data_IF_368521646947
#
_entry.id   IF_368521646947
#
_cell.length_a   1.000
_cell.length_b   1.000
_cell.length_c   1.000
_cell.angle_alpha   90.00
_cell.angle_beta   90.00
_cell.angle_gamma   90.00
#
_symmetry.space_group_name_H-M   'P 1'
#
loop_
_entity.id
_entity.type
_entity.pdbx_description
1 polymer ?
#
# COMPACT_ATOMS: atom_id res chain seq x y z
N UNK A 1 -18.22 15.99 10.28
CA UNK A 1 -17.46 15.12 9.10
C UNK A 1 -17.89 14.23 8.35
N UNK A 2 -18.24 14.29 7.23
CA UNK A 2 -18.19 12.90 6.56
C UNK A 2 -18.12 11.78 7.31
N UNK A 3 -18.67 10.82 7.22
CA UNK A 3 -18.74 9.10 7.87
C UNK A 3 -17.22 8.97 6.84
N UNK A 4 -17.23 8.68 5.77
CA UNK A 4 -16.47 8.70 4.77
C UNK A 4 -14.63 9.50 5.20
N UNK A 5 -14.62 10.47 5.48
CA UNK A 5 -13.77 11.29 5.99
C UNK A 5 -12.91 10.68 7.29
N UNK A 6 -13.84 10.02 8.58
CA UNK A 6 -13.19 9.55 9.64
C UNK A 6 -12.92 8.20 9.30
N UNK A 7 -13.24 7.61 7.86
CA UNK A 7 -12.99 5.25 8.00
C UNK A 7 -11.21 6.28 7.22
N UNK A 8 -11.35 7.38 6.38
CA UNK A 8 -9.82 7.21 6.27
C UNK A 8 -8.87 7.86 7.26
N UNK A 9 -9.26 8.58 7.79
CA UNK A 9 -8.38 9.08 9.27
C UNK A 9 -8.30 7.76 9.97
N UNK A 10 -9.17 6.64 10.33
CA UNK A 10 -8.74 5.59 10.85
C UNK A 10 -8.44 4.37 9.99
N UNK A 11 -8.27 4.59 8.70
CA UNK A 11 -7.39 3.57 8.10
C UNK A 11 -6.10 4.08 7.95
N UNK A 12 -6.05 5.46 7.88
CA UNK A 12 -4.47 5.42 7.74
C UNK A 12 -3.81 5.44 9.19
N UNK A 13 -4.51 5.94 10.31
CA UNK A 13 -3.90 5.24 11.61
C UNK A 13 -3.75 4.14 11.73
N UNK A 14 -4.45 3.12 10.99
CA UNK A 14 -4.45 2.04 11.48
C UNK A 14 -3.35 1.27 10.14
N UNK A 15 -2.92 2.07 9.48
CA UNK A 15 -1.78 1.31 8.74
C UNK A 15 -0.17 1.46 9.29
N UNK A 16 -0.52 2.84 9.48
CA UNK A 16 0.74 3.77 10.26
C UNK A 16 1.40 2.56 11.47
N UNK A 17 0.19 2.38 12.64
CA UNK A 17 0.44 1.56 13.63
C UNK A 17 0.63 0.54 13.62
N UNK A 18 0.78 -0.17 12.38
CA UNK A 18 1.13 -1.18 12.19
C UNK A 18 2.76 -1.47 11.80
N UNK A 19 3.45 -0.12 11.81
CA UNK A 19 4.90 -0.23 10.88
C UNK A 19 5.70 -0.80 11.67
N UNK A 20 6.78 -1.79 11.99
CA UNK A 20 8.06 -1.87 12.36
C UNK A 20 8.99 -2.26 11.36
N UNK A 21 10.10 -2.57 12.28
CA UNK A 21 11.33 -2.48 12.07
C UNK A 21 11.98 -1.62 10.62
N UNK A 22 13.00 -1.98 9.93
CA UNK A 22 13.02 -1.05 8.79
C UNK A 22 12.09 -0.50 7.83
N UNK A 23 11.88 0.72 7.79
CA UNK A 23 10.36 1.28 6.92
C UNK A 23 10.85 1.80 5.39
N UNK A 24 10.36 1.34 4.56
CA UNK A 24 10.18 2.66 3.43
C UNK A 24 8.64 2.90 3.48
N UNK A 25 9.03 4.39 3.67
CA UNK A 25 7.74 5.25 3.71
C UNK A 25 8.08 6.01 1.88
N UNK A 26 6.93 5.65 1.59
CA UNK A 26 6.43 6.61 -0.18
C UNK A 26 6.08 7.59 -0.32
N UNK A 27 6.16 8.61 1.20
CA UNK A 27 5.99 10.06 1.23
C UNK A 27 6.63 10.44 2.17
N UNK A 28 6.86 11.77 2.25
CA UNK A 28 7.99 12.25 3.33
C UNK A 28 7.12 12.09 5.33
N UNK A 29 7.73 11.80 6.02
CA UNK A 29 7.81 11.46 7.14
C UNK A 29 6.87 12.56 7.82
N UNK A 30 6.91 13.63 7.67
CA UNK A 30 6.74 15.15 8.43
C UNK A 30 5.16 15.09 7.76
N UNK A 31 4.58 14.39 6.76
CA UNK A 31 3.13 14.03 6.01
C UNK A 31 2.29 12.84 6.66
N UNK A 32 3.11 12.38 8.14
CA UNK A 32 2.45 11.61 8.81
C UNK A 32 1.19 12.17 9.25
N UNK A 33 -0.28 12.06 9.60
CA UNK A 33 -0.49 12.60 10.66
C UNK A 33 -1.04 12.18 12.15
N UNK A 34 0.23 10.93 12.23
CA UNK A 34 -0.09 10.28 13.85
C UNK A 34 1.77 9.97 13.76
N UNK A 35 2.50 9.50 15.11
CA UNK A 35 3.45 9.41 15.14
C UNK A 35 3.73 7.95 14.89
N UNK A 36 5.34 7.60 14.40
CA UNK A 36 5.33 6.34 14.41
C UNK A 36 5.26 5.23 15.76
N UNK A 37 5.19 3.75 15.07
CA UNK A 37 5.19 3.37 16.14
C UNK A 37 6.84 3.12 17.13
N UNK A 38 6.92 2.51 18.20
CA UNK A 38 8.17 2.66 18.37
C UNK A 38 8.96 1.06 18.12
N UNK A 39 8.52 0.36 17.56
CA UNK A 39 8.41 -1.03 16.54
C UNK A 39 9.38 -0.75 15.42
N UNK A 40 9.64 0.62 15.10
CA UNK A 40 10.34 1.15 13.90
C UNK A 40 11.29 1.36 14.18
N UNK A 41 12.46 0.61 13.65
CA UNK A 41 14.09 0.70 13.77
C UNK A 41 14.59 1.64 13.20
N UNK A 42 14.01 2.03 11.78
CA UNK A 42 14.40 2.83 10.53
C UNK A 42 13.61 3.04 9.63
N UNK A 43 14.06 4.61 9.48
CA UNK A 43 12.87 4.92 8.03
C UNK A 43 14.14 5.37 6.99
N UNK A 44 13.35 5.00 5.95
CA UNK A 44 13.53 5.43 4.30
C UNK A 44 12.77 6.46 3.48
N UNK A 45 12.52 7.20 3.04
CA UNK A 45 12.22 7.78 2.34
C UNK A 45 11.67 7.85 0.63
N UNK A 46 12.75 6.86 0.67
CA UNK A 46 12.96 6.58 -1.43
C UNK A 46 13.46 5.82 -1.34
N UNK A 47 13.11 4.99 -2.02
CA UNK A 47 13.98 3.96 -2.78
C UNK A 47 14.85 4.32 -3.59
N UNK A 48 16.45 4.11 -3.19
CA UNK A 48 17.58 4.51 -3.57
C UNK A 48 18.08 3.14 -4.13
N UNK A 49 18.75 3.32 -6.20
CA UNK A 49 19.45 2.17 -6.47
C UNK A 49 20.42 1.39 -6.02
N UNK A 50 21.10 2.65 -4.68
CA UNK A 50 22.14 1.89 -4.16
C UNK A 50 21.95 1.04 -2.50
N UNK A 51 20.89 1.08 -2.21
CA UNK A 51 20.86 0.82 -0.86
C UNK A 51 20.04 -0.55 -0.93
N UNK A 52 21.24 -1.60 -0.42
CA UNK A 52 21.08 -2.86 0.02
C UNK A 52 19.78 -3.39 1.04
N UNK A 53 19.47 -2.25 1.87
CA UNK A 53 18.67 -2.66 2.88
C UNK A 53 17.17 -3.39 2.52
N UNK A 54 16.77 -4.39 3.18
CA UNK A 54 15.70 -4.90 3.11
C UNK A 54 14.56 -4.36 4.14
N UNK A 55 13.54 -3.81 3.65
CA UNK A 55 12.31 -3.42 4.08
C UNK A 55 11.62 -4.58 5.19
N UNK A 56 11.07 -4.35 6.19
CA UNK A 56 10.07 -5.11 6.64
C UNK A 56 8.68 -4.21 6.54
N UNK A 57 8.81 -3.38 6.80
CA UNK A 57 7.44 -2.72 6.29
C UNK A 57 7.68 -1.40 4.99
N UNK A 58 6.52 -1.40 4.60
CA UNK A 58 6.31 -0.40 3.52
C UNK A 58 4.71 0.63 3.77
N UNK A 59 5.30 1.71 3.42
CA UNK A 59 3.72 2.67 3.89
C UNK A 59 4.05 3.25 2.48
N UNK A 60 2.33 3.16 1.82
CA UNK A 60 1.94 4.25 0.77
C UNK A 60 0.62 5.03 1.43
N UNK A 61 0.45 6.04 1.31
CA UNK A 61 -0.86 6.76 1.54
C UNK A 61 -0.60 7.87 0.21
N UNK A 62 -1.46 7.51 -0.79
CA UNK A 62 -1.60 8.16 -2.21
C UNK A 62 -0.79 8.49 -3.32
N UNK A 63 0.19 7.17 -2.74
CA UNK A 63 0.98 7.72 -3.66
C UNK A 63 1.45 6.56 -4.69
N UNK A 64 0.92 5.35 -4.14
CA UNK A 64 1.62 4.19 -5.34
C UNK A 64 0.18 4.33 -6.21
N UNK A 65 -0.90 5.03 -6.41
CA UNK A 65 -2.07 4.74 -7.32
C UNK A 65 -1.62 6.18 -7.94
N UNK A 66 -0.85 6.79 -7.81
CA UNK A 66 -0.26 7.79 -8.66
C UNK A 66 1.05 7.86 -9.28
N UNK A 67 1.48 6.56 -9.29
CA UNK A 67 2.82 5.88 -9.75
C UNK A 67 2.48 6.24 -11.66
N UNK A 68 3.60 6.41 -11.91
CA UNK A 68 3.20 6.17 -13.67
C UNK A 68 3.14 5.01 -14.15
N UNK A 69 4.55 4.18 -13.62
CA UNK A 69 4.58 2.57 -13.78
C UNK A 69 4.55 2.09 -12.75
N UNK A 70 3.43 1.82 -11.99
CA UNK A 70 2.85 1.61 -10.58
C UNK A 70 3.37 -0.23 -11.06
N UNK A 71 3.14 -0.55 -12.24
CA UNK A 71 3.27 -2.10 -12.37
C UNK A 71 5.13 -2.65 -12.37
N UNK A 72 5.97 -1.55 -13.15
CA UNK A 72 7.61 -1.30 -12.77
C UNK A 72 7.68 -0.95 -11.14
N UNK A 73 6.94 -0.26 -11.16
CA UNK A 73 7.64 0.23 -9.16
C UNK A 73 7.33 -0.99 -8.42
N UNK A 74 6.62 -1.50 -8.38
CA UNK A 74 6.07 -3.05 -7.64
C UNK A 74 6.75 -3.90 -7.76
N UNK A 75 7.23 -4.23 -9.04
CA UNK A 75 8.36 -4.90 -9.56
C UNK A 75 9.44 -4.89 -8.95
N UNK A 76 10.24 -4.02 -8.91
CA UNK A 76 11.12 -3.45 -8.62
C UNK A 76 11.63 -3.81 -7.11
N UNK A 77 10.17 -3.23 -6.30
CA UNK A 77 10.04 -2.88 -4.72
C UNK A 77 10.00 -4.39 -4.46
N UNK A 78 9.85 -5.77 -5.14
CA UNK A 78 10.17 -6.41 -4.80
C UNK A 78 11.54 -6.88 -4.30
N UNK A 79 12.63 -6.17 -4.71
CA UNK A 79 14.19 -6.55 -4.27
C UNK A 79 14.66 -6.16 -3.24
N UNK A 80 13.45 -5.48 -2.37
CA UNK A 80 13.80 -4.34 -1.23
C UNK A 80 13.25 -4.99 -0.49
N UNK A 81 12.69 -6.62 -0.52
CA UNK A 81 12.16 -7.13 0.47
C UNK A 81 11.81 -7.98 0.86
N UNK A 82 12.12 -9.01 2.01
CA UNK A 82 11.81 -10.92 2.14
C UNK A 82 10.16 -11.14 2.13
N UNK A 83 10.06 -12.22 2.48
CA UNK A 83 8.98 -12.86 2.51
C UNK A 83 7.52 -12.80 3.93
N UNK A 84 8.20 -12.21 4.65
CA UNK A 84 7.55 -11.97 5.61
C UNK A 84 7.39 -10.06 5.70
N UNK A 85 8.28 -9.18 4.58
CA UNK A 85 7.55 -7.91 4.61
C UNK A 85 6.20 -7.63 4.26
N UNK A 86 5.32 -6.56 4.98
CA UNK A 86 4.81 -5.99 4.67
C UNK A 86 4.18 -4.57 3.51
N UNK A 87 3.27 -4.79 2.39
CA UNK A 87 3.11 -3.47 2.21
C UNK A 87 2.00 -2.75 2.77
N UNK A 88 1.90 -1.94 3.33
CA UNK A 88 0.52 -1.01 3.77
C UNK A 88 0.00 -0.17 2.81
N UNK A 89 -1.15 -0.06 2.17
CA UNK A 89 -1.70 1.02 1.38
C UNK A 89 -2.54 1.53 1.91
N UNK A 90 -3.16 2.75 1.40
CA UNK A 90 -4.49 3.75 1.43
C UNK A 90 -4.10 4.71 0.33
N UNK A 91 -4.99 3.75 -0.81
CA UNK A 91 -4.93 4.99 -1.91
C UNK A 91 -6.35 5.35 -2.38
N UNK A 92 -6.46 6.35 -3.05
CA UNK A 92 -7.61 6.39 -3.97
C UNK A 92 -7.51 5.61 -5.49
N UNK A 93 -8.85 5.14 -5.25
CA UNK A 93 -9.02 4.06 -6.53
C UNK A 93 -10.15 4.13 -7.58
N UNK A 94 -9.96 3.76 -8.88
CA UNK A 94 -11.24 3.47 -9.45
C UNK A 94 -11.73 2.17 -9.51
N UNK A 95 -12.99 2.11 -8.52
CA UNK A 95 -13.75 0.75 -8.18
C UNK A 95 -14.43 0.25 -9.34
N UNK A 96 -13.85 -1.10 -9.96
CA UNK A 96 -14.63 -1.51 -11.15
C UNK A 96 -16.03 -1.31 -11.07
N UNK A 97 -16.97 -0.84 -12.29
CA UNK A 97 -18.06 -1.18 -12.18
C UNK A 97 -18.34 -2.37 -13.39
N UNK A 98 -19.52 -2.48 -13.92
CA UNK A 98 -19.81 -2.99 -15.30
C UNK A 98 -19.39 -2.36 -16.26
N UNK A 99 -19.26 -1.58 -16.18
CA UNK A 99 -18.93 -0.56 -17.47
C UNK A 99 -17.31 -0.54 -18.01
N UNK A 100 -16.99 -0.05 -16.34
CA UNK A 100 -14.95 0.09 -16.42
C UNK A 100 -14.15 -0.96 -16.16
N UNK A 101 -14.44 -2.24 -16.25
CA UNK A 101 -13.54 -3.26 -16.45
C UNK A 101 -13.11 -3.80 -15.24
N UNK A 102 -12.54 -4.52 -15.44
CA UNK A 102 -12.10 -5.68 -14.23
C UNK A 102 -11.06 -5.41 -13.20
N UNK A 103 -11.22 -5.76 -12.19
CA UNK A 103 -9.97 -5.58 -10.96
C UNK A 103 -8.74 -5.43 -11.15
N UNK A 104 -8.28 -5.82 -12.11
CA UNK A 104 -6.71 -5.06 -13.25
C UNK A 104 -6.45 -3.65 -13.34
N UNK A 105 -7.93 -2.50 -13.27
CA UNK A 105 -7.33 -1.59 -13.18
C UNK A 105 -7.48 -0.65 -11.61
N UNK A 106 -7.70 -1.82 -10.85
CA UNK A 106 -8.12 -1.42 -9.03
C UNK A 106 -6.50 -1.51 -8.93
N UNK A 107 -6.02 -0.55 -7.74
CA UNK A 107 -4.52 -0.72 -7.31
C UNK A 107 -4.38 -2.31 -6.69
N UNK A 108 -5.14 -2.99 -6.38
CA UNK A 108 -4.89 -4.35 -5.80
C UNK A 108 -4.71 -5.20 -7.15
N UNK A 109 -5.88 -4.83 -7.82
CA UNK A 109 -4.82 -5.90 -9.15
C UNK A 109 -3.59 -5.98 -10.00
N UNK A 110 -2.82 -4.73 -10.10
CA UNK A 110 -1.78 -3.86 -10.23
C UNK A 110 -0.67 -4.48 -9.33
N UNK A 111 -0.84 -4.69 -7.86
CA UNK A 111 -0.37 -5.22 -6.80
C UNK A 111 0.21 -7.23 -6.62
N UNK A 112 -1.62 -7.65 -7.21
CA UNK A 112 -1.72 -8.64 -7.77
C UNK A 112 -0.73 -9.08 -9.00
N UNK A 113 -0.65 -8.42 -10.16
CA UNK A 113 0.00 -9.03 -11.59
C UNK A 113 1.27 -8.43 -11.38
N UNK A 114 2.13 -7.71 -10.21
CA UNK A 114 3.25 -7.59 -9.76
C UNK A 114 3.62 -8.61 -9.03
N UNK A 115 3.37 -9.06 -8.50
CA UNK A 115 3.60 -10.75 -7.30
C UNK A 115 3.57 -10.55 -6.40
N UNK A 116 2.72 -9.69 -5.95
CA UNK A 116 2.26 -9.75 -4.65
C UNK A 116 0.63 -10.28 -3.89
N UNK A 117 0.47 -10.07 -3.16
CA UNK A 117 -0.64 -10.75 -2.45
C UNK A 117 -1.56 -9.82 -1.55
N UNK A 118 -2.02 -9.69 -1.52
CA UNK A 118 -3.53 -8.72 -1.09
C UNK A 118 -4.05 -9.82 0.17
N UNK A 119 -3.46 -9.88 1.72
CA UNK A 119 -3.77 -10.36 2.59
C UNK A 119 -4.59 -9.92 3.34
N UNK A 120 -5.18 -8.56 2.57
CA UNK A 120 -6.00 -7.78 3.76
C UNK A 120 -6.59 -6.40 2.98
N UNK A 121 -7.96 -5.87 2.84
CA UNK A 121 -8.40 -5.18 1.89
C UNK A 121 -10.05 -4.73 2.27
N UNK A 122 -10.21 -3.25 2.30
CA UNK A 122 -11.21 -2.52 2.65
C UNK A 122 -11.21 -1.64 2.01
N UNK A 123 -12.71 -1.47 1.24
CA UNK A 123 -12.61 -0.41 -0.02
C UNK A 123 -13.92 0.84 0.85
N UNK A 124 -13.92 2.16 0.74
CA UNK A 124 -14.75 3.48 1.17
C UNK A 124 -14.43 4.22 0.37
N UNK A 125 -15.89 5.26 0.51
CA UNK A 125 -16.31 6.21 -0.27
C UNK A 125 -16.23 7.67 0.47
N UNK A 126 -15.46 9.08 0.28
CA UNK A 126 -16.28 9.89 0.99
C UNK A 126 -16.82 10.61 0.09
N UNK A 127 -17.85 10.66 0.94
CA UNK A 127 -19.44 11.28 0.15
C UNK A 127 -20.60 10.03 -0.54
N UNK A 128 -21.54 10.43 -0.47
CA UNK A 128 -22.50 9.78 -0.93
C UNK A 128 -23.19 9.60 -2.10
N UNK A 129 -22.48 10.57 -2.88
CA UNK A 129 -22.52 10.39 -4.83
C UNK A 129 -22.03 9.51 -5.40
N UNK A 130 -22.72 8.68 -6.81
CA UNK A 130 -22.05 8.40 -7.52
C UNK A 130 -20.82 8.38 -7.53
N UNK A 131 -20.22 9.73 -7.99
CA UNK A 131 -18.92 10.14 -8.46
C UNK A 131 -18.20 10.47 -7.30
N UNK A 132 -18.37 9.89 -5.78
CA UNK A 132 -17.92 10.07 -5.01
C UNK A 132 -16.53 9.81 -5.13
N UNK A 133 -14.88 10.28 -4.76
CA UNK A 133 -13.92 9.52 -4.26
C UNK A 133 -14.24 8.18 -3.48
N UNK A 134 -13.52 7.15 -4.44
CA UNK A 134 -13.46 6.06 -3.86
C UNK A 134 -12.00 5.62 -3.29
N UNK A 135 -11.63 4.85 -2.11
CA UNK A 135 -10.33 4.89 -1.14
C UNK A 135 -10.24 3.17 -1.37
N UNK A 136 -9.28 2.59 -1.17
CA UNK A 136 -8.99 1.40 -0.76
C UNK A 136 -7.64 0.97 0.33
N UNK A 137 -7.68 0.98 1.25
CA UNK A 137 -6.66 0.05 2.25
C UNK A 137 -6.31 -1.14 2.50
N UNK A 138 -5.22 -1.50 2.88
CA UNK A 138 -5.09 -2.94 2.58
C UNK A 138 -3.73 -2.94 3.34
N UNK A 139 -3.15 -3.94 3.42
CA UNK A 139 -2.06 -5.24 3.20
C UNK A 139 -1.81 -5.84 2.25
N UNK A 140 -0.68 -5.94 1.36
CA UNK A 140 -0.10 -7.04 1.33
C UNK A 140 1.52 -7.05 1.54
N UNK A 141 1.58 -8.76 1.04
CA UNK A 141 3.29 -9.41 0.71
C UNK A 141 3.45 -9.73 -0.11
N UNK A 142 4.86 -10.30 -0.53
CA UNK A 142 5.24 -11.32 -1.91
C UNK A 142 4.58 -12.71 -1.95
N UNK A 143 4.23 -13.15 -3.09
CA UNK A 143 3.28 -14.29 -3.23
C UNK A 143 4.58 -14.96 -2.61
N UNK A 144 4.10 -16.47 -1.83
CA UNK A 144 5.02 -17.35 -1.83
C UNK A 144 5.38 -18.21 -3.24
N UNK A 145 5.67 -18.81 -3.79
CA UNK A 145 6.05 -19.36 -4.96
C UNK A 145 5.90 -20.66 -4.63
N UNK A 146 5.05 -21.37 -5.02
CA UNK A 146 5.13 -23.10 -4.44
C UNK A 146 6.32 -23.43 -4.42
N UNK A 147 7.32 -24.00 -4.97
CA UNK A 147 8.09 -24.47 -5.49
C UNK A 147 9.42 -24.38 -4.56
N UNK A 148 8.54 -24.01 -3.00
CA UNK A 148 10.10 -24.80 -1.72
C UNK A 148 9.81 -26.19 -1.14
N UNK A 149 8.70 -26.66 -2.03
CA UNK A 149 8.12 -28.22 -1.05
C UNK A 149 8.04 -29.13 -2.22
N UNK A 150 8.91 -29.60 -3.18
CA UNK A 150 9.56 -30.29 -3.66
C UNK A 150 10.97 -30.96 -3.49
#
# INVERSE_FOLDING_TARGET
>A
MSQGIHKYEEAVNNTISKLHGNCLLLLPVENLPIELPQAVSKITERLDDKDDSTYDSILSIGNLASESNLSQFLHELKYSVNTDSQLYFCERTQVPDRYSGSARYDITGSVWEAGWSVIHCERFRIGKAKRSPSYVFGVARIKRFREQNL
#
